data_IF_946667509447
#
_entry.id   IF_946667509447
#
_cell.length_a   1.000
_cell.length_b   1.000
_cell.length_c   1.000
_cell.angle_alpha   90.00
_cell.angle_beta   90.00
_cell.angle_gamma   90.00
#
_symmetry.space_group_name_H-M   'P 1'
#
loop_
_entity.id
_entity.type
_entity.pdbx_description
1 polymer ?
#
# COMPACT_ATOMS: atom_id res chain seq x y z
N UNK A 1 -16.98 3.46 -23.55
CA UNK A 1 -15.94 4.45 -22.82
C UNK A 1 -15.10 3.22 -21.79
N UNK A 2 -14.07 2.89 -22.48
CA UNK A 2 -13.05 1.57 -22.10
C UNK A 2 -12.65 2.29 -21.23
N UNK A 3 -11.77 3.33 -20.65
CA UNK A 3 -11.24 4.09 -19.74
C UNK A 3 -11.68 3.41 -18.44
N UNK A 4 -12.86 3.77 -18.36
CA UNK A 4 -13.51 3.19 -16.73
C UNK A 4 -13.47 1.94 -16.22
N UNK A 5 -13.70 1.14 -17.14
CA UNK A 5 -14.06 -0.39 -17.04
C UNK A 5 -12.42 -0.72 -16.26
N UNK A 6 -11.64 -0.38 -16.71
CA UNK A 6 -9.47 -0.48 -16.32
C UNK A 6 -9.66 -0.28 -15.50
N UNK A 7 -9.67 0.64 -14.80
CA UNK A 7 -9.67 1.70 -13.65
C UNK A 7 -10.21 1.19 -12.96
N UNK A 8 -11.87 0.69 -12.81
CA UNK A 8 -12.42 -0.07 -12.15
C UNK A 8 -11.78 -1.68 -11.48
N UNK A 9 -10.98 -2.43 -12.50
CA UNK A 9 -10.55 -3.30 -12.81
C UNK A 9 -9.10 -3.52 -11.78
N UNK A 10 -8.29 -2.31 -12.15
CA UNK A 10 -7.22 -1.70 -11.48
C UNK A 10 -7.93 -1.41 -9.59
N UNK A 11 -8.55 -0.38 -9.52
CA UNK A 11 -8.87 -0.72 -8.05
C UNK A 11 -9.59 -1.49 -7.42
N UNK A 12 -10.52 -2.65 -8.36
CA UNK A 12 -10.89 -3.77 -7.87
C UNK A 12 -9.20 -4.47 -6.94
N UNK A 13 -8.77 -5.07 -8.14
CA UNK A 13 -7.11 -5.90 -8.20
C UNK A 13 -6.34 -5.33 -6.96
N UNK A 14 -6.52 -3.95 -6.71
CA UNK A 14 -5.70 -3.46 -6.06
C UNK A 14 -6.19 -3.21 -4.07
N UNK A 15 -7.72 -3.20 -4.57
CA UNK A 15 -8.50 -3.36 -3.03
C UNK A 15 -8.10 -5.28 -2.23
N UNK A 16 -8.21 -6.07 -3.31
CA UNK A 16 -7.83 -7.85 -2.57
C UNK A 16 -6.25 -7.62 -2.35
N UNK A 17 -5.15 -6.78 -3.39
CA UNK A 17 -4.09 -7.06 -3.17
C UNK A 17 -3.64 -6.17 -1.76
N UNK A 18 -3.94 -5.50 -1.25
CA UNK A 18 -3.82 -4.05 0.00
C UNK A 18 -4.63 -4.35 1.45
N UNK A 19 -5.54 -5.16 1.08
CA UNK A 19 -6.53 -5.31 2.49
C UNK A 19 -7.78 -4.55 2.48
N UNK A 20 -7.49 -3.60 1.98
CA UNK A 20 -7.65 -1.84 1.82
C UNK A 20 -9.64 -1.92 0.71
N UNK A 21 -10.16 -1.01 1.16
CA UNK A 21 -11.60 -1.21 0.01
C UNK A 21 -11.00 -0.15 -1.22
N UNK A 22 -11.90 -0.35 -2.16
CA UNK A 22 -11.76 0.54 -3.00
C UNK A 22 -11.90 2.03 -3.20
N UNK A 23 -12.98 2.26 -2.05
CA UNK A 23 -13.53 3.60 -1.62
C UNK A 23 -12.21 4.13 -0.46
N UNK A 24 -11.52 3.25 -0.09
CA UNK A 24 -10.33 4.03 0.60
C UNK A 24 -8.95 4.26 -0.10
N UNK A 25 -8.97 3.61 -1.03
CA UNK A 25 -7.94 3.44 -2.70
C UNK A 25 -7.95 4.70 -3.31
N UNK A 26 -9.56 4.96 -3.40
CA UNK A 26 -10.00 5.86 -4.66
C UNK A 26 -10.08 7.47 -3.61
N UNK A 27 -10.56 7.68 -2.72
CA UNK A 27 -10.03 8.52 -1.88
C UNK A 27 -8.46 9.45 -1.47
N UNK A 28 -7.39 8.30 -1.71
CA UNK A 28 -5.96 8.90 -1.40
C UNK A 28 -5.71 9.80 -3.10
N UNK A 29 -6.64 9.73 -4.18
CA UNK A 29 -6.39 10.31 -5.11
C UNK A 29 -5.55 9.81 -6.25
N UNK A 30 -4.32 8.67 -6.07
CA UNK A 30 -3.89 8.01 -6.57
C UNK A 30 -3.99 6.82 -7.10
N UNK A 31 -5.38 6.38 -7.46
CA UNK A 31 -5.46 5.15 -8.16
C UNK A 31 -4.96 5.50 -9.76
N UNK A 32 -5.16 6.90 -9.88
CA UNK A 32 -5.30 6.67 -11.85
C UNK A 32 -3.90 6.72 -11.95
N UNK A 33 -2.78 7.45 -11.08
CA UNK A 33 -1.71 7.30 -11.18
C UNK A 33 -0.62 6.23 -11.29
N UNK A 34 -0.97 5.57 -9.99
CA UNK A 34 -0.68 4.06 -9.77
C UNK A 34 -1.09 2.70 -11.07
N UNK A 35 -2.20 3.23 -11.69
CA UNK A 35 -2.52 2.62 -12.66
C UNK A 35 -1.30 2.84 -13.62
N UNK A 36 -1.54 4.18 -14.08
CA UNK A 36 -0.40 4.44 -15.32
C UNK A 36 0.95 4.01 -15.51
N UNK A 37 1.47 4.09 -13.78
CA UNK A 37 2.68 3.59 -13.74
C UNK A 37 2.91 2.04 -13.58
N UNK A 38 1.64 1.03 -12.72
CA UNK A 38 1.91 -0.19 -13.27
C UNK A 38 2.17 -0.72 -14.70
N UNK A 39 1.16 -0.02 -15.75
CA UNK A 39 0.61 -0.46 -16.54
C UNK A 39 1.74 0.12 -17.77
N UNK A 40 2.83 0.87 -17.45
CA UNK A 40 4.16 1.23 -17.93
C UNK A 40 5.28 0.28 -17.75
N UNK A 41 4.95 0.27 -16.26
CA UNK A 41 6.56 -0.86 -15.73
C UNK A 41 6.49 -1.76 -15.84
N UNK A 42 4.95 -2.44 -15.93
CA UNK A 42 4.80 -4.09 -16.27
C UNK A 42 4.92 -4.56 -18.20
N UNK A 43 4.32 -3.01 -18.38
CA UNK A 43 3.98 -3.46 -20.34
C UNK A 43 2.83 -4.06 -20.28
N UNK A 44 2.45 -3.79 -21.80
CA UNK A 44 0.98 -4.36 -22.27
C UNK A 44 0.54 -5.34 -21.76
N UNK A 45 1.68 -6.45 -21.99
CA UNK A 45 0.74 -8.33 -21.96
C UNK A 45 0.49 -8.56 -20.69
N UNK A 46 1.77 -8.22 -19.68
CA UNK A 46 1.99 -8.81 -18.40
C UNK A 46 0.83 -7.91 -17.45
N UNK A 47 0.26 -6.74 -17.64
CA UNK A 47 -0.57 -5.68 -17.29
C UNK A 47 -2.21 -6.69 -16.77
N UNK A 48 -1.84 -6.48 -18.65
CA UNK A 48 -3.65 -6.91 -19.19
C UNK A 48 -4.03 -8.08 -18.53
N UNK A 49 -2.90 -9.12 -18.47
CA UNK A 49 -2.74 -10.41 -17.53
C UNK A 49 -2.85 -10.29 -16.39
N UNK A 50 -2.23 -9.35 -15.78
CA UNK A 50 -2.28 -9.06 -13.88
C UNK A 50 -3.76 -8.60 -13.98
N UNK A 51 -4.26 -7.60 -14.37
CA UNK A 51 -6.31 -7.53 -14.39
C UNK A 51 -6.91 -8.41 -14.73
N UNK A 52 -6.69 -9.60 -15.12
CA UNK A 52 -7.47 -10.33 -15.58
C UNK A 52 -7.47 -12.08 -15.24
N UNK A 53 -6.16 -11.94 -14.45
CA UNK A 53 -5.71 -13.60 -13.63
C UNK A 53 -5.29 -13.21 -12.11
N UNK A 54 -6.09 -12.31 -11.34
CA UNK A 54 -5.92 -12.46 -10.17
C UNK A 54 -6.25 -13.74 -9.41
N UNK A 55 -4.81 -14.35 -8.69
CA UNK A 55 -4.68 -15.89 -7.96
C UNK A 55 -6.03 -15.72 -7.07
N UNK A 56 -6.53 -16.68 -6.77
CA UNK A 56 -7.70 -16.47 -5.72
C UNK A 56 -7.33 -17.23 -4.22
N UNK A 57 -6.08 -17.69 -4.60
CA UNK A 57 -5.46 -18.46 -3.27
C UNK A 57 -3.53 -17.86 -3.76
N UNK A 58 -2.94 -17.35 -2.63
CA UNK A 58 -1.28 -17.38 -2.90
C UNK A 58 -0.57 -18.50 -3.01
N UNK A 59 -1.03 -19.47 -2.78
CA UNK A 59 0.39 -20.97 -2.39
C UNK A 59 0.12 -21.87 -4.02
N UNK A 60 -1.21 -21.16 -4.13
CA UNK A 60 -1.09 -22.22 -5.97
C UNK A 60 0.19 -21.57 -6.50
N UNK A 61 0.68 -22.28 -6.52
CA UNK A 61 2.10 -22.03 -8.16
C UNK A 61 1.84 -21.26 -8.84
N UNK A 62 0.97 -20.06 -8.83
CA UNK A 62 0.71 -18.86 -10.38
C UNK A 62 1.65 -18.68 -10.72
N UNK A 63 2.09 -17.81 -12.00
CA UNK A 63 3.25 -17.62 -12.24
C UNK A 63 4.28 -16.85 -11.90
N UNK A 64 5.53 -16.65 -11.57
CA UNK A 64 6.30 -15.74 -10.52
C UNK A 64 6.08 -14.83 -11.18
N UNK A 65 5.92 -14.42 -12.50
CA UNK A 65 6.04 -13.02 -12.91
C UNK A 65 4.81 -12.45 -12.57
N UNK A 66 3.28 -13.30 -12.55
CA UNK A 66 2.07 -12.36 -11.70
C UNK A 66 2.21 -12.53 -10.47
N UNK A 67 3.02 -13.18 -9.66
CA UNK A 67 3.34 -12.73 -8.28
C UNK A 67 4.31 -11.65 -8.00
N UNK A 68 5.32 -11.52 -8.69
CA UNK A 68 6.18 -10.43 -8.97
C UNK A 68 5.43 -9.07 -9.20
N UNK A 69 4.48 -9.04 -10.35
CA UNK A 69 4.02 -7.86 -10.46
C UNK A 69 2.89 -7.61 -9.49
N UNK A 70 1.99 -8.04 -8.72
CA UNK A 70 1.10 -8.12 -7.58
C UNK A 70 2.22 -7.55 -6.68
N UNK A 71 3.06 -8.06 -6.00
CA UNK A 71 4.29 -7.60 -5.13
C UNK A 71 4.81 -6.08 -5.42
N UNK A 72 4.55 -6.10 -6.65
CA UNK A 72 5.38 -4.54 -7.69
C UNK A 72 3.95 -3.71 -7.30
N UNK A 73 2.60 -3.84 -7.37
CA UNK A 73 1.38 -3.20 -7.60
C UNK A 73 1.35 -2.75 -5.57
N UNK A 74 1.59 -3.49 -5.09
CA UNK A 74 1.59 -3.70 -3.53
C UNK A 74 2.33 -2.88 -2.81
N UNK A 75 3.24 -3.24 -3.38
CA UNK A 75 4.69 -2.36 -2.97
C UNK A 75 4.59 -0.56 -3.10
N UNK A 76 3.76 -0.51 -4.26
CA UNK A 76 3.84 0.76 -4.78
C UNK A 76 2.52 1.95 -3.86
N UNK A 77 1.34 0.86 -3.74
CA UNK A 77 0.44 1.36 -2.98
C UNK A 77 0.97 1.22 -1.44
N UNK A 78 1.45 0.86 -0.81
CA UNK A 78 2.15 0.76 0.67
C UNK A 78 3.19 1.99 0.60
N UNK A 79 4.08 2.19 -0.22
CA UNK A 79 5.02 2.80 -0.03
C UNK A 79 4.86 3.99 -1.06
N UNK A 80 4.19 4.20 -2.02
CA UNK A 80 4.51 5.35 -3.13
C UNK A 80 5.22 5.60 -3.73
N UNK A 81 6.37 4.00 -4.06
CA UNK A 81 7.56 4.38 -4.94
C UNK A 81 6.96 2.64 -5.54
N UNK A 82 7.71 2.89 -6.55
CA UNK A 82 7.86 1.46 -7.61
C UNK A 82 9.31 0.50 -7.88
N UNK A 83 8.75 -0.25 -6.81
CA UNK A 83 9.75 -1.46 -7.09
C UNK A 83 10.89 -1.37 -8.20
N UNK A 84 12.76 -1.21 -7.59
CA UNK A 84 13.29 -1.50 -9.29
C UNK A 84 14.77 -1.03 -8.14
N UNK A 85 15.71 -1.64 -9.19
CA UNK A 85 17.23 -1.39 -9.32
C UNK A 85 17.63 0.02 -9.78
N UNK A 86 17.80 1.20 -9.48
CA UNK A 86 17.18 1.80 -8.22
C UNK A 86 15.62 2.10 -8.26
N UNK A 87 14.84 1.90 -7.13
CA UNK A 87 13.47 2.20 -6.87
C UNK A 87 12.90 3.74 -7.10
N UNK A 88 11.46 4.36 -7.60
CA UNK A 88 11.84 5.68 -7.73
C UNK A 88 10.26 6.05 -7.27
N UNK A 89 10.29 6.69 -6.33
CA UNK A 89 9.17 8.06 -5.42
C UNK A 89 8.30 8.04 -7.16
N UNK A 90 7.04 7.95 -7.21
CA UNK A 90 5.90 8.40 -8.16
C UNK A 90 5.50 10.01 -7.90
N UNK A 91 5.59 10.19 -6.49
CA UNK A 91 5.07 11.70 -6.40
C UNK A 91 5.39 12.01 -5.31
N UNK A 92 5.85 13.62 -4.13
CA UNK A 92 5.24 13.57 -2.85
C UNK A 92 4.32 13.36 -2.76
N UNK A 93 3.27 13.86 -3.53
CA UNK A 93 1.68 13.07 -2.55
C UNK A 93 2.10 11.51 -2.32
N UNK A 94 2.82 11.00 -3.67
CA UNK A 94 2.12 9.63 -3.53
C UNK A 94 2.92 8.54 -1.87
N UNK A 95 4.27 9.54 -1.57
CA UNK A 95 4.99 9.32 -0.55
C UNK A 95 3.53 9.85 0.97
N UNK A 96 3.14 10.89 0.77
CA UNK A 96 2.04 11.11 1.70
C UNK A 96 0.98 10.58 1.68
N UNK A 97 0.67 9.98 0.68
CA UNK A 97 -0.59 9.08 0.79
C UNK A 97 -0.63 7.68 1.09
N UNK A 98 1.10 7.44 1.03
CA UNK A 98 1.15 5.66 0.97
C UNK A 98 0.57 4.67 1.98
N UNK A 99 0.12 3.56 1.90
CA UNK A 99 -0.74 2.92 2.92
C UNK A 99 -0.21 2.36 4.05
N UNK A 100 0.81 2.40 3.97
CA UNK A 100 2.03 2.40 5.27
C UNK A 100 1.65 3.31 6.63
N UNK A 101 1.23 4.69 6.29
CA UNK A 101 0.66 5.43 7.19
C UNK A 101 -0.49 4.98 7.90
N UNK A 102 -1.12 4.83 6.67
CA UNK A 102 -2.73 4.31 7.59
C UNK A 102 -2.72 2.91 7.82
N UNK A 103 -2.12 1.88 7.62
CA UNK A 103 -1.93 0.97 8.11
C UNK A 103 -1.48 1.36 9.09
N UNK A 104 -0.76 1.55 9.94
CA UNK A 104 0.08 2.29 11.29
C UNK A 104 -0.63 2.91 12.37
N UNK A 105 -1.60 3.27 11.35
CA UNK A 105 -2.48 4.56 12.24
C UNK A 105 -1.90 6.16 12.01
N UNK A 106 -0.59 6.06 11.68
CA UNK A 106 0.13 7.26 11.45
C UNK A 106 -0.57 8.56 10.11
N UNK A 107 0.03 9.57 10.46
CA UNK A 107 0.01 10.60 8.89
C UNK A 107 1.97 10.71 8.52
N UNK A 108 1.67 10.61 7.39
CA UNK A 108 3.31 10.62 6.30
C UNK A 108 3.97 11.56 7.19
N UNK A 109 5.22 11.46 7.79
CA UNK A 109 6.04 11.94 8.42
C UNK A 109 6.69 13.31 7.12
N UNK A 110 6.68 14.74 7.45
CA UNK A 110 6.97 15.63 6.75
C UNK A 110 5.84 15.89 6.13
N UNK A 111 4.67 15.54 5.93
CA UNK A 111 3.77 16.35 4.79
C UNK A 111 2.53 17.37 5.57
N UNK A 112 2.74 17.33 7.12
CA UNK A 112 2.37 18.33 7.54
C UNK A 112 2.86 19.40 8.38
N UNK A 113 3.02 20.67 8.40
CA UNK A 113 3.97 21.16 9.66
C UNK A 113 3.79 20.68 10.62
N UNK A 114 4.81 19.83 11.53
CA UNK A 114 5.09 19.43 12.66
C UNK A 114 5.20 21.30 13.67
N UNK A 115 4.76 21.13 14.61
CA UNK A 115 4.75 21.85 15.51
C UNK A 115 6.24 21.78 16.15
N UNK A 116 6.98 22.99 16.22
CA UNK A 116 8.23 22.98 17.20
C UNK A 116 7.94 21.92 18.69
N UNK A 117 8.49 20.79 18.46
CA UNK A 117 8.74 19.86 20.17
C UNK A 117 7.96 18.61 19.47
N UNK A 118 7.54 18.59 18.51
CA UNK A 118 6.55 17.07 18.19
C UNK A 118 7.64 16.20 18.38
N UNK A 119 8.91 15.63 18.90
CA UNK A 119 9.98 15.31 19.49
C UNK A 119 10.26 14.90 20.93
N UNK A 120 9.59 15.95 21.61
CA UNK A 120 9.89 16.24 22.72
C UNK A 120 9.56 15.03 23.97
N UNK A 121 8.48 15.16 23.50
CA UNK A 121 7.56 13.90 23.84
C UNK A 121 7.65 12.14 23.66
N UNK A 122 8.23 11.63 24.62
CA UNK A 122 8.91 9.95 24.44
C UNK A 122 7.52 9.36 24.45
N UNK A 123 7.27 8.41 23.55
CA UNK A 123 6.23 7.64 23.31
C UNK A 123 5.62 6.94 24.28
N UNK A 124 4.54 7.02 24.83
CA UNK A 124 3.63 7.04 25.92
C UNK A 124 3.63 5.12 25.52
N UNK A 125 4.93 4.65 26.85
CA UNK A 125 4.63 3.02 27.02
C UNK A 125 3.24 2.57 27.29
N UNK A 126 2.42 1.67 26.74
CA UNK A 126 1.35 1.19 26.85
C UNK A 126 1.61 0.16 27.71
N UNK A 127 1.14 1.30 29.47
CA UNK A 127 1.22 0.02 30.27
C UNK A 127 -0.05 -0.86 30.66
N UNK A 128 0.40 -2.16 29.36
CA UNK A 128 -0.87 -3.00 29.87
C UNK A 128 -0.33 -4.22 30.52
N UNK A 129 -0.32 -4.45 31.99
CA UNK A 129 -1.30 -5.66 32.68
C UNK A 129 0.15 -6.38 32.96
N UNK A 130 0.21 -6.44 34.33
CA UNK A 130 1.27 -7.64 34.96
C UNK A 130 1.74 -7.49 36.66
N UNK A 131 1.08 -7.22 37.20
CA UNK A 131 0.73 -7.36 38.47
C UNK A 131 0.93 -8.89 39.23
N UNK A 132 1.70 -10.09 39.41
CA UNK A 132 1.83 -11.14 40.27
C UNK A 132 1.80 -10.75 41.32
N UNK A 133 1.52 -10.42 42.40
CA UNK A 133 0.84 -10.61 43.76
C UNK A 133 0.95 -12.10 44.12
N UNK A 134 2.37 -12.99 44.49
CA UNK A 134 1.83 -13.87 45.40
C UNK A 134 2.39 -14.05 46.41
N UNK A 135 1.14 -14.20 47.20
CA UNK A 135 1.21 -14.39 48.71
C UNK A 135 1.30 -15.71 48.97
N UNK A 136 2.46 -15.70 50.26
CA UNK A 136 2.55 -16.75 51.20
C UNK A 136 2.93 -18.20 50.95
N UNK A 137 3.45 -18.59 52.07
CA UNK A 137 3.10 -19.36 53.53
C UNK A 137 3.95 -18.24 54.19
#
# INVERSE_FOLDING_TARGET
MPLTDESQRFTSLSARLTGFDGAELDATGMAEAYRAVAAEQLGARRYARLLRELPEEPDDAGDPELRSAAEAVTHLWYTGSWPGPPPFLVSPRAYAEGLVWKAAGLRAPATEPGGYGSWAEAPGRHEGLGTIEGSGP
#
